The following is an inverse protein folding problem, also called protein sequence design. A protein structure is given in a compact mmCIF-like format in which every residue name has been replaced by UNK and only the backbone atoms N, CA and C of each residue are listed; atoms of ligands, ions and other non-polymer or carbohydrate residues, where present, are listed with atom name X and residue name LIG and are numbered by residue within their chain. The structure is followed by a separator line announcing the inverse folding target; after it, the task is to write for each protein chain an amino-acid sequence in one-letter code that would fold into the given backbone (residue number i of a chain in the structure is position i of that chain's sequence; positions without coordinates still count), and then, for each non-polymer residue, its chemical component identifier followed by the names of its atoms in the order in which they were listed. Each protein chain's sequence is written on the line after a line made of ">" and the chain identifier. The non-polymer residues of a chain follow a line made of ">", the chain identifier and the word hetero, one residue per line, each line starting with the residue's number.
data_IF_625437684831
#
_entry.id   IF_625437684831
#
_cell.length_a   1.000
_cell.length_b   1.000
_cell.length_c   1.000
_cell.angle_alpha   90.00
_cell.angle_beta   90.00
_cell.angle_gamma   90.00
#
_symmetry.space_group_name_H-M   'P 1'
#
loop_
_entity.id
_entity.type
_entity.pdbx_description
1 polymer ?
#
# COMPACT_ATOMS: atom_id res chain seq x y z
N UNK A 1 -7.26 -14.98 13.12
CA UNK A 1 -6.32 -16.15 12.71
C UNK A 1 -5.70 -16.02 10.92
N UNK A 2 -4.40 -15.69 10.77
CA UNK A 2 -3.78 -15.23 9.79
C UNK A 2 -2.92 -16.47 9.17
N UNK A 3 -3.89 -16.62 7.56
CA UNK A 3 -3.76 -17.56 6.71
C UNK A 3 -2.49 -16.93 6.33
N UNK A 4 -1.08 -17.60 6.29
CA UNK A 4 0.12 -17.53 5.46
C UNK A 4 -0.78 -17.77 3.45
N UNK A 5 -0.09 -16.77 2.82
CA UNK A 5 0.12 -17.38 1.56
C UNK A 5 1.45 -18.05 1.64
N UNK A 6 1.66 -19.30 0.97
CA UNK A 6 2.76 -19.80 0.82
C UNK A 6 4.17 -19.00 0.18
N UNK A 7 4.40 -18.35 0.33
CA UNK A 7 5.34 -17.20 -0.22
C UNK A 7 6.63 -16.82 1.14
N UNK A 8 7.40 -17.39 1.32
CA UNK A 8 8.38 -16.92 2.83
C UNK A 8 8.44 -15.25 1.96
N UNK A 9 7.92 -14.27 2.29
CA UNK A 9 8.10 -12.79 2.22
C UNK A 9 9.50 -12.62 2.64
N UNK A 10 10.26 -12.65 2.55
CA UNK A 10 11.71 -12.45 3.38
C UNK A 10 11.95 -10.57 4.21
N UNK A 11 10.88 -9.66 3.58
CA UNK A 11 11.25 -8.41 3.52
C UNK A 11 10.13 -7.63 4.50
N UNK A 12 9.03 -8.12 4.13
CA UNK A 12 7.59 -7.52 4.29
C UNK A 12 7.26 -8.72 5.65
N UNK A 13 6.22 -7.68 5.94
CA UNK A 13 4.91 -8.27 6.56
C UNK A 13 3.85 -8.03 6.01
N UNK A 14 3.00 -8.67 6.64
CA UNK A 14 1.23 -8.61 5.91
C UNK A 14 0.77 -8.79 6.97
N UNK A 15 -0.67 -8.16 6.97
CA UNK A 15 -1.63 -8.28 8.04
C UNK A 15 -2.94 -8.00 7.10
N UNK A 16 -3.60 -9.04 6.97
CA UNK A 16 -4.86 -8.72 6.32
C UNK A 16 -6.39 -10.22 6.87
N UNK A 17 -7.41 -9.34 6.38
CA UNK A 17 -8.40 -10.21 7.27
C UNK A 17 -8.28 -12.32 6.58
N UNK A 18 -9.04 -12.96 7.24
CA UNK A 18 -9.05 -14.15 6.70
C UNK A 18 -9.97 -14.26 5.64
N UNK A 19 -11.23 -13.72 5.63
CA UNK A 19 -11.89 -13.42 4.65
C UNK A 19 -11.94 -11.78 4.04
N UNK A 20 -12.21 -11.32 3.45
CA UNK A 20 -12.34 -9.91 3.27
C UNK A 20 -14.10 -10.24 3.12
N UNK A 21 -14.72 -9.22 4.18
CA UNK A 21 -16.29 -8.55 4.34
C UNK A 21 -16.62 -7.87 3.29
N UNK A 22 -15.90 -6.93 2.36
CA UNK A 22 -16.14 -6.26 1.42
C UNK A 22 -14.91 -6.70 0.33
N UNK A 23 -15.42 -7.32 -0.85
CA UNK A 23 -14.65 -7.57 -2.24
C UNK A 23 -14.64 -6.41 -2.74
N UNK A 24 -15.06 -5.39 -3.28
CA UNK A 24 -15.66 -4.73 -3.68
C UNK A 24 -14.59 -3.16 -3.29
N UNK A 25 -14.58 -2.74 -2.38
CA UNK A 25 -13.15 -1.92 -2.12
C UNK A 25 -12.30 -2.62 -1.04
N UNK A 26 -11.21 -2.62 -0.51
CA UNK A 26 -10.19 -2.63 -0.19
C UNK A 26 -8.96 -1.59 0.21
N UNK A 27 -8.84 -1.27 1.80
CA UNK A 27 -7.69 -0.67 1.55
C UNK A 27 -6.40 -0.79 1.65
N UNK A 28 -5.80 -0.27 1.47
CA UNK A 28 -3.58 -0.53 1.03
C UNK A 28 -2.96 -0.16 1.88
N UNK A 29 -2.78 -0.11 3.13
CA UNK A 29 -2.31 0.51 3.83
C UNK A 29 -0.72 0.14 4.01
N UNK A 30 0.45 0.49 3.79
CA UNK A 30 1.80 0.71 3.07
C UNK A 30 2.49 1.58 4.01
N UNK A 31 3.95 1.18 4.91
CA UNK A 31 4.05 1.68 5.98
C UNK A 31 5.29 1.25 5.99
N UNK A 32 6.52 2.46 5.39
CA UNK A 32 8.20 2.32 5.13
C UNK A 32 8.88 3.63 5.66
N UNK A 33 7.65 4.21 5.85
CA UNK A 33 8.32 5.92 6.80
C UNK A 33 8.01 6.27 8.32
N UNK A 34 8.49 7.39 8.37
CA UNK A 34 8.08 7.21 10.20
C UNK A 34 6.82 7.63 10.93
N UNK A 35 6.09 7.63 9.95
CA UNK A 35 4.66 7.46 10.36
C UNK A 35 3.90 6.37 9.96
N UNK A 36 3.30 5.22 11.22
CA UNK A 36 2.32 4.46 11.25
C UNK A 36 0.86 5.08 10.39
N UNK A 37 0.23 4.94 9.00
CA UNK A 37 -0.54 5.61 8.91
C UNK A 37 -1.95 4.39 9.34
N UNK A 38 -2.03 3.74 9.71
CA UNK A 38 -2.89 2.86 10.16
C UNK A 38 -3.69 3.33 11.15
N UNK A 39 -3.85 4.32 12.28
CA UNK A 39 -4.43 4.53 13.25
C UNK A 39 -5.43 5.72 12.39
N UNK A 40 -4.84 6.78 11.64
CA UNK A 40 -5.32 7.87 10.71
C UNK A 40 -5.75 7.30 8.96
N UNK A 41 -6.01 6.21 9.06
CA UNK A 41 -6.87 5.48 7.63
C UNK A 41 -8.01 5.00 8.75
N UNK A 42 -7.73 4.18 9.70
CA UNK A 42 -9.03 3.43 10.61
C UNK A 42 -9.60 4.97 10.60
N UNK A 43 -9.13 5.57 11.34
CA UNK A 43 -10.13 6.72 11.61
C UNK A 43 -10.83 7.65 10.42
N UNK A 44 -9.94 7.50 8.84
CA UNK A 44 -10.64 7.91 8.06
C UNK A 44 -11.76 7.34 7.22
N UNK A 45 -11.71 5.96 7.37
CA UNK A 45 -12.47 5.39 7.16
C UNK A 45 -13.92 5.35 7.89
N UNK A 46 -13.43 5.43 9.15
CA UNK A 46 -14.80 5.26 10.11
C UNK A 46 -15.66 6.90 9.84
N UNK A 47 -14.97 7.77 9.53
CA UNK A 47 -15.26 9.27 9.90
C UNK A 47 -16.25 9.35 8.41
N UNK A 48 -15.60 8.37 7.21
CA UNK A 48 -16.34 8.58 5.87
C UNK A 48 -17.25 7.46 5.61
N UNK A 49 -17.73 6.87 6.74
CA UNK A 49 -18.91 5.94 6.82
C UNK A 49 -18.13 4.56 6.06
N UNK A 50 -17.12 4.19 5.45
CA UNK A 50 -16.12 3.04 4.58
C UNK A 50 -16.22 2.32 5.48
N UNK A 51 -16.82 0.75 5.17
CA UNK A 51 -16.16 -0.48 6.20
C UNK A 51 -15.15 -1.17 5.04
N UNK A 52 -14.13 -0.54 4.40
CA UNK A 52 -13.16 -1.11 3.68
C UNK A 52 -12.36 -1.98 4.89
N UNK A 53 -12.04 -3.59 4.40
CA UNK A 53 -10.90 -4.47 5.10
C UNK A 53 -9.35 -3.26 4.56
N UNK A 54 -8.74 -3.58 5.59
CA UNK A 54 -7.01 -3.00 5.56
C UNK A 54 -6.56 -4.11 5.79
N UNK A 55 -5.63 -4.06 4.77
CA UNK A 55 -4.43 -5.26 4.21
C UNK A 55 -2.86 -4.14 4.94
N UNK A 56 -2.43 -4.67 5.51
CA UNK A 56 -1.40 -3.49 6.29
C UNK A 56 0.10 -4.46 5.72
N UNK A 57 0.82 -3.74 4.93
CA UNK A 57 2.09 -3.74 4.72
C UNK A 57 3.20 -3.47 5.25
N UNK A 58 4.44 -3.71 6.20
CA UNK A 58 5.65 -3.21 6.09
C UNK A 58 6.58 -3.68 6.44
N UNK A 59 7.75 -3.19 6.89
CA UNK A 59 9.10 -4.01 6.62
C UNK A 59 9.52 -5.02 7.52
N UNK A 60 9.57 -6.06 8.14
CA UNK A 60 9.89 -6.82 8.60
C UNK A 60 11.15 -6.15 10.01
N UNK A 61 12.23 -5.76 8.91
CA UNK A 61 13.43 -5.19 9.79
C UNK A 61 13.75 -3.78 10.13
N UNK A 62 12.53 -2.96 9.49
CA UNK A 62 12.90 -1.50 9.97
C UNK A 62 11.28 -0.99 10.34
N UNK A 63 10.93 -0.24 11.58
CA UNK A 63 9.55 -0.08 12.10
C UNK A 63 9.92 1.46 11.34
N UNK A 64 9.01 1.22 10.00
CA UNK A 64 8.66 3.16 9.85
C UNK A 64 9.88 3.72 9.52
N UNK A 65 11.41 3.31 8.84
CA UNK A 65 12.35 3.89 8.73
C UNK A 65 13.14 3.14 8.02
N UNK A 66 12.88 2.49 7.07
CA UNK A 66 13.93 2.19 5.64
C UNK A 66 14.81 3.17 5.12
N UNK A 67 16.28 2.47 5.42
CA UNK A 67 17.33 3.37 5.01
C UNK A 67 17.70 3.09 3.37
N UNK A 68 18.25 4.33 3.29
CA UNK A 68 18.55 4.52 2.42
C UNK A 68 19.62 3.55 1.65
N UNK A 69 19.67 2.77 0.18
CA UNK A 69 20.84 2.11 -0.06
C UNK A 69 22.07 2.77 0.00
N UNK A 70 22.41 4.17 -0.03
CA UNK A 70 23.65 4.81 0.45
C UNK A 70 24.62 4.56 2.00
N UNK A 71 23.24 4.31 2.66
CA UNK A 71 23.41 4.40 4.16
C UNK A 71 24.17 2.97 4.56
N UNK A 72 24.01 2.18 3.79
CA UNK A 72 24.94 0.85 4.53
C UNK A 72 26.44 0.47 3.26
N UNK A 73 27.18 0.01 3.76
CA UNK A 73 28.46 -0.81 3.08
C UNK A 73 27.96 -2.04 2.52
N UNK A 74 26.62 -2.75 3.46
CA UNK A 74 26.72 -4.40 2.88
C UNK A 74 25.18 -4.71 2.49
N UNK A 75 24.48 -3.20 2.01
CA UNK A 75 23.09 -3.93 1.72
C UNK A 75 23.53 -3.89 -0.08
N UNK A 76 23.00 -4.70 -0.87
CA UNK A 76 22.80 -4.78 -2.03
C UNK A 76 22.05 -3.56 -2.83
N UNK A 77 23.23 -2.39 -3.36
CA UNK A 77 22.25 -1.52 -4.38
C UNK A 77 20.41 -1.76 -4.53
N UNK A 78 20.25 -2.91 -4.61
CA UNK A 78 18.77 -3.47 -5.35
C UNK A 78 17.69 -3.24 -4.19
N UNK A 79 18.09 -2.81 -2.99
CA UNK A 79 17.67 -3.41 -1.58
C UNK A 79 16.16 -3.06 -1.67
N UNK A 80 15.80 -1.97 -2.11
CA UNK A 80 14.37 -1.20 -1.78
C UNK A 80 13.29 -2.13 -3.35
N UNK A 81 14.12 -2.46 -4.23
CA UNK A 81 13.49 -3.42 -5.64
C UNK A 81 12.86 -4.63 -4.57
N UNK A 82 13.47 -5.12 -3.55
CA UNK A 82 13.31 -6.90 -3.15
C UNK A 82 11.93 -6.02 -2.55
N UNK A 83 11.94 -5.10 -1.67
CA UNK A 83 10.73 -4.58 -0.84
C UNK A 83 9.44 -4.05 -2.11
N UNK A 84 9.98 -3.49 -3.02
CA UNK A 84 8.59 -3.67 -4.51
C UNK A 84 7.81 -5.23 -5.22
N UNK A 85 9.31 -5.80 -5.11
CA UNK A 85 8.73 -7.18 -5.67
C UNK A 85 8.09 -8.30 -5.01
N UNK A 86 8.25 -7.72 -3.24
CA UNK A 86 7.53 -8.66 -2.34
C UNK A 86 6.42 -7.81 -2.27
N UNK A 87 5.88 -6.72 -2.24
CA UNK A 87 4.41 -6.23 -2.25
C UNK A 87 3.78 -6.11 -3.49
N UNK A 88 4.11 -6.36 -4.39
CA UNK A 88 3.41 -6.47 -5.89
C UNK A 88 3.53 -7.84 -6.01
N UNK A 89 4.16 -9.01 -5.75
CA UNK A 89 3.99 -10.38 -5.62
C UNK A 89 3.00 -10.64 -4.77
N UNK A 90 3.01 -10.11 -3.47
CA UNK A 90 1.63 -10.55 -2.59
C UNK A 90 0.60 -10.06 -3.10
N UNK A 91 0.67 -8.53 -3.84
CA UNK A 91 -1.11 -7.97 -3.94
C UNK A 91 -1.59 -8.97 -5.18
N UNK A 92 -0.68 -9.14 -6.41
CA UNK A 92 -1.00 -10.22 -7.50
C UNK A 92 -1.89 -11.32 -6.61
N UNK A 93 -1.29 -11.89 -5.60
CA UNK A 93 -1.88 -13.10 -5.09
C UNK A 93 -3.16 -12.79 -4.29
N UNK A 94 -3.24 -11.68 -3.69
CA UNK A 94 -4.38 -10.89 -3.04
C UNK A 94 -5.76 -10.99 -4.02
N UNK A 95 -5.34 -10.68 -4.88
CA UNK A 95 -5.96 -9.87 -6.63
C UNK A 95 -6.42 -11.11 -7.10
N UNK A 96 -5.72 -12.58 -7.01
CA UNK A 96 -6.02 -13.28 -7.56
C UNK A 96 -7.12 -14.16 -7.08
N UNK A 97 -6.84 -14.57 -5.74
CA UNK A 97 -7.70 -15.54 -4.76
C UNK A 97 -8.99 -14.08 -4.15
N UNK A 98 -8.90 -13.02 -3.85
CA UNK A 98 -10.29 -12.68 -3.52
C UNK A 98 -11.18 -11.42 -4.34
N UNK A 99 -10.58 -11.47 -5.92
CA UNK A 99 -11.74 -11.11 -6.95
C UNK A 99 -12.05 -9.69 -6.64
N UNK A 100 -10.92 -8.61 -6.10
CA UNK A 100 -11.34 -7.41 -5.27
C UNK A 100 -11.09 -6.65 -6.40
N UNK A 101 -12.36 -5.54 -6.35
CA UNK A 101 -12.39 -4.32 -7.63
C UNK A 101 -11.71 -3.64 -7.68
N UNK A 102 -11.69 -2.42 -6.16
CA UNK A 102 -10.81 -1.49 -6.14
C UNK A 102 -10.01 -1.78 -4.72
N UNK A 103 -8.63 -1.18 -5.14
CA UNK A 103 -7.55 -0.88 -4.24
C UNK A 103 -7.62 0.71 -3.76
N UNK A 104 -7.38 0.63 -2.75
CA UNK A 104 -7.53 2.03 -2.29
C UNK A 104 -5.99 2.32 -1.50
N UNK A 105 -4.90 2.81 -2.36
CA UNK A 105 -3.85 2.98 -1.74
C UNK A 105 -3.58 3.80 -0.81
N UNK A 106 -3.02 3.95 0.57
CA UNK A 106 -2.42 4.88 1.57
C UNK A 106 -0.90 4.59 2.06
N UNK A 107 0.15 5.36 1.23
CA UNK A 107 1.23 5.41 1.44
C UNK A 107 2.06 6.08 2.27
N UNK A 108 2.47 5.33 3.50
CA UNK A 108 3.65 6.33 4.23
C UNK A 108 5.18 5.54 4.18
N UNK A 109 5.76 5.80 2.49
CA UNK A 109 6.64 5.25 2.11
C UNK A 109 7.85 6.70 1.49
N UNK A 110 9.21 6.42 1.29
CA UNK A 110 9.82 7.03 0.61
C UNK A 110 9.16 7.16 -0.76
N UNK A 111 9.52 8.72 -1.40
CA UNK A 111 8.92 9.31 -2.68
C UNK A 111 9.66 8.03 -4.25
N UNK A 112 10.54 7.06 -3.93
CA UNK A 112 11.13 6.51 -5.38
C UNK A 112 10.57 5.35 -4.91
N UNK A 113 9.93 4.85 -3.57
CA UNK A 113 9.55 3.30 -3.95
C UNK A 113 8.21 3.42 -3.97
N UNK A 114 7.20 4.51 -3.81
CA UNK A 114 5.77 4.60 -4.18
C UNK A 114 6.01 5.21 -6.01
N UNK A 115 6.97 5.64 -6.12
CA UNK A 115 6.84 5.44 -8.31
C UNK A 115 7.25 4.17 -8.56
N UNK A 116 8.46 3.21 -8.06
CA UNK A 116 8.82 2.45 -8.45
C UNK A 116 7.50 1.05 -7.93
N UNK A 117 6.85 1.11 -7.00
CA UNK A 117 5.76 0.20 -7.29
C UNK A 117 5.03 0.47 -7.79
N UNK A 118 4.42 1.86 -8.28
CA UNK A 118 3.58 2.55 -9.68
C UNK A 118 4.26 1.95 -11.02
N UNK A 119 5.21 1.81 -10.82
CA UNK A 119 5.95 1.18 -12.19
C UNK A 119 5.30 -0.49 -12.24
N UNK A 120 5.76 -0.71 -11.23
CA UNK A 120 5.62 -2.09 -11.60
C UNK A 120 4.08 -2.60 -11.42
N UNK A 121 2.99 -1.76 -11.07
CA UNK A 121 1.56 -2.28 -10.69
C UNK A 121 0.86 -1.73 -12.37
N UNK A 122 1.58 -0.39 -12.62
CA UNK A 122 1.02 -0.10 -14.03
C UNK A 122 -0.55 0.52 -14.02
N UNK A 123 -1.06 0.06 -15.08
CA UNK A 123 -2.46 0.44 -15.50
C UNK A 123 -3.65 -0.90 -15.22
N UNK A 124 -3.02 -1.95 -14.57
CA UNK A 124 -3.78 -3.95 -14.62
C UNK A 124 -4.23 -3.13 -13.49
N UNK A 125 -4.63 -2.57 -12.23
CA UNK A 125 -5.06 -2.56 -11.36
C UNK A 125 -6.07 -1.27 -11.28
N UNK A 126 -7.38 -1.88 -10.64
CA UNK A 126 -8.78 -0.82 -10.39
C UNK A 126 -8.23 -0.28 -8.91
N UNK A 127 -7.78 1.18 -9.27
CA UNK A 127 -7.23 1.88 -7.45
C UNK A 127 -7.41 2.95 -7.91
N UNK A 128 -6.95 4.01 -6.33
CA UNK A 128 -7.12 5.15 -6.00
C UNK A 128 -6.04 5.13 -5.13
N UNK A 129 -5.40 6.19 -5.57
CA UNK A 129 -3.97 6.81 -4.67
C UNK A 129 -4.18 7.54 -3.58
N UNK A 130 -4.20 7.47 -2.06
CA UNK A 130 -4.42 8.96 -1.59
C UNK A 130 -3.10 9.60 -1.10
N UNK A 131 -3.27 10.80 -0.99
CA UNK A 131 -2.43 11.72 -0.03
C UNK A 131 -2.77 11.74 1.23
N UNK A 132 -2.07 11.91 1.79
CA UNK A 132 -1.95 12.17 3.24
C UNK A 132 -2.35 14.21 3.53
N UNK A 133 -3.23 14.52 4.38
CA UNK A 133 -3.20 16.34 4.58
C UNK A 133 -2.57 16.23 6.23
N UNK A 134 -2.12 16.52 6.46
CA UNK A 134 -1.31 16.40 7.88
C UNK A 134 -1.58 17.63 8.95
N UNK A 135 -1.75 18.74 7.85
CA UNK A 135 -2.70 19.71 8.53
C UNK A 135 -4.13 19.76 8.99
N UNK A 136 -4.79 18.88 8.56
CA UNK A 136 -6.50 18.48 8.80
C UNK A 136 -6.59 17.65 10.48
N UNK A 137 -7.22 18.72 11.07
CA UNK A 137 -7.94 18.21 12.74
C UNK A 137 -9.06 17.32 12.33
N UNK A 138 -10.07 16.90 10.97
CA UNK A 138 -10.96 16.34 10.91
C UNK A 138 -10.56 15.52 10.15
N UNK A 139 -10.59 13.85 10.59
CA UNK A 139 -10.49 12.57 10.36
C UNK A 139 -11.01 12.41 8.80
N UNK A 140 -12.16 13.06 8.49
CA UNK A 140 -13.06 12.62 7.22
C UNK A 140 -12.20 13.27 5.94
N UNK A 141 -10.91 14.50 6.59
CA UNK A 141 -10.37 14.89 5.41
C UNK A 141 -8.92 14.81 5.28
N UNK A 142 -8.86 14.23 6.40
CA UNK A 142 -6.94 13.43 6.87
C UNK A 142 -6.64 12.58 5.22
N UNK A 143 -7.13 12.02 4.33
CA UNK A 143 -6.96 11.87 3.15
C UNK A 143 -7.69 11.95 2.37
N UNK A 144 -7.09 12.21 0.66
CA UNK A 144 -8.38 12.63 -0.11
C UNK A 144 -7.48 11.83 -1.37
N UNK A 145 -8.39 11.15 -2.65
CA UNK A 145 -7.61 10.81 -3.95
C UNK A 145 -7.12 11.94 -4.51
N UNK A 146 -5.92 11.35 -5.11
CA UNK A 146 -4.96 12.14 -6.17
C UNK A 146 -4.89 11.93 -7.54
N UNK A 147 -4.86 10.15 -7.78
CA UNK A 147 -5.01 9.70 -8.88
C UNK A 147 -5.83 8.37 -8.38
N UNK A 148 -5.99 8.23 -9.88
CA UNK A 148 -7.30 6.70 -10.35
C UNK A 148 -6.59 6.12 -11.82
N UNK A 149 -5.73 4.50 -11.30
CA UNK A 149 -4.88 4.18 -11.71
C UNK A 149 -5.44 3.83 -13.75
N UNK A 150 -6.97 3.83 -13.82
CA UNK A 150 -7.48 3.16 -15.15
C UNK A 150 -8.40 4.78 -15.56
N UNK A 151 -8.00 6.29 -14.80
CA UNK A 151 -8.09 7.51 -15.57
C UNK A 151 -7.51 7.49 -16.72
N UNK A 152 -9.09 6.72 -17.69
CA UNK A 152 -8.74 7.15 -19.69
C UNK A 152 -8.57 8.56 -20.16
N UNK A 153 -8.41 9.95 -19.34
CA UNK A 153 -7.66 10.69 -19.51
C UNK A 153 -5.80 10.44 -20.07
N UNK A 154 -5.96 9.79 -18.63
CA UNK A 154 -4.08 9.83 -19.20
C UNK A 154 -3.22 8.86 -19.96
N UNK A 155 -4.57 7.67 -20.24
CA UNK A 155 -4.20 6.69 -21.34
C UNK A 155 -3.26 7.09 -22.79
N UNK A 156 -3.64 8.75 -22.80
CA UNK A 156 -3.51 9.13 -24.23
C UNK A 156 -2.26 9.81 -24.48
N UNK A 157 -1.31 10.33 -23.14
CA UNK A 157 -0.52 10.91 -23.21
C UNK A 157 0.95 10.08 -23.61
N UNK A 158 1.09 9.10 -23.59
CA UNK A 158 2.36 7.91 -23.42
C UNK A 158 1.63 7.02 -24.88
#
# INVERSE_FOLDING_TARGET
>A
MRKNIKQHLKNIEVEYPANFQNTKDVAVAIWFASHSPYGDIKNYLKANNKNWDIIKIESKDFQGDIPLPKDFKNIDEDYWIRYISEIYSFLNIIKAKYQIQNYHFFLSVPVPMAFALGMAIGHFWDGYIYNLNPNSPNPKEKYYPVFYMKDNNIKSIF
#
